data_IF_691044840166
#
_entry.id   IF_691044840166
#
_cell.length_a   1.000
_cell.length_b   1.000
_cell.length_c   1.000
_cell.angle_alpha   90.00
_cell.angle_beta   90.00
_cell.angle_gamma   90.00
#
_symmetry.space_group_name_H-M   'P 1'
#
loop_
_entity.id
_entity.type
_entity.pdbx_description
1 polymer ?
#
# COMPACT_ATOMS: atom_id res chain seq x y z
N UNK A 1 13.49 19.22 -4.64
CA UNK A 1 14.06 18.32 -4.80
C UNK A 1 12.74 17.41 -5.08
N UNK A 2 12.41 16.50 -6.13
CA UNK A 2 11.20 15.98 -6.28
C UNK A 2 11.16 14.62 -5.52
N UNK A 3 10.41 14.15 -4.93
CA UNK A 3 9.82 12.92 -3.88
C UNK A 3 9.71 12.21 -5.02
N UNK A 4 10.74 10.51 -5.08
CA UNK A 4 9.84 9.84 -6.07
C UNK A 4 9.20 8.97 -5.90
N UNK A 5 7.98 9.25 -5.84
CA UNK A 5 6.60 8.04 -5.48
C UNK A 5 6.74 7.08 -6.60
N UNK A 6 7.23 6.74 -7.49
CA UNK A 6 6.89 5.62 -8.59
C UNK A 6 7.39 4.27 -7.39
N UNK A 7 8.99 4.18 -6.94
CA UNK A 7 9.33 3.22 -5.88
C UNK A 7 8.09 2.67 -5.22
N UNK A 8 7.82 4.10 -4.42
CA UNK A 8 6.58 4.05 -3.33
C UNK A 8 5.52 2.78 -3.83
N UNK A 9 5.07 3.19 -4.68
CA UNK A 9 3.58 2.32 -5.76
C UNK A 9 3.81 1.18 -6.03
N UNK A 10 5.47 1.18 -6.77
CA UNK A 10 6.03 -0.10 -7.24
C UNK A 10 6.39 -1.00 -5.92
N UNK A 11 6.55 -0.68 -4.60
CA UNK A 11 6.42 -1.58 -3.43
C UNK A 11 5.29 -2.00 -3.06
N UNK A 12 4.16 -1.03 -3.05
CA UNK A 12 2.52 -1.15 -2.55
C UNK A 12 2.03 -2.37 -3.73
N UNK A 13 2.39 -2.05 -5.00
CA UNK A 13 1.71 -3.04 -5.74
C UNK A 13 2.67 -4.32 -5.94
N UNK A 14 3.79 -4.52 -5.38
CA UNK A 14 4.44 -5.97 -5.34
C UNK A 14 3.53 -6.66 -3.89
N UNK A 15 3.64 -5.55 -2.94
CA UNK A 15 2.89 -5.88 -1.52
C UNK A 15 1.36 -6.66 -1.65
N UNK A 16 0.47 -5.99 -2.61
CA UNK A 16 -0.69 -6.76 -2.90
C UNK A 16 -0.28 -8.20 -3.83
N UNK A 17 0.75 -8.11 -4.78
CA UNK A 17 0.64 -9.43 -5.19
C UNK A 17 1.27 -10.71 -4.43
N UNK A 18 1.95 -10.41 -3.66
CA UNK A 18 2.60 -10.80 -2.38
C UNK A 18 1.21 -11.44 -1.92
N UNK A 19 0.23 -10.88 -1.10
CA UNK A 19 -0.70 -11.05 -0.37
C UNK A 19 -2.23 -12.02 -1.05
N UNK A 20 -2.21 -11.85 -2.64
CA UNK A 20 -2.77 -12.32 -3.17
C UNK A 20 -2.39 -13.58 -3.64
N UNK A 21 -1.44 -13.91 -3.32
CA UNK A 21 -0.68 -15.32 -3.72
C UNK A 21 -0.27 -15.88 -2.40
N UNK A 22 -0.15 -15.81 -1.44
CA UNK A 22 -0.41 -16.08 -0.01
C UNK A 22 -1.94 -16.40 0.15
N UNK A 23 -2.72 -15.78 -0.16
CA UNK A 23 -4.46 -16.17 -0.07
C UNK A 23 -4.31 -17.32 -1.14
N UNK A 24 -4.06 -17.40 -1.58
CA UNK A 24 -4.33 -18.36 -2.75
C UNK A 24 -3.71 -20.04 -2.60
N UNK A 25 -2.16 -19.38 -1.89
CA UNK A 25 -1.34 -20.54 -1.13
C UNK A 25 -2.19 -21.33 0.12
N UNK A 26 -2.70 -20.47 0.82
CA UNK A 26 -3.56 -20.34 2.21
C UNK A 26 -5.35 -21.29 1.49
N UNK A 27 -5.49 -20.59 0.54
CA UNK A 27 -6.76 -21.80 0.11
C UNK A 27 -6.02 -23.10 -0.28
N UNK A 28 -5.55 -23.42 -0.81
CA UNK A 28 -4.54 -24.79 -1.26
C UNK A 28 -4.84 -25.59 -0.24
N UNK A 29 -4.01 -24.66 0.99
CA UNK A 29 -3.69 -25.63 2.56
C UNK A 29 -4.62 -25.50 2.93
N UNK A 30 -5.68 -25.25 2.90
CA UNK A 30 -7.19 -25.53 3.50
C UNK A 30 -7.86 -26.89 2.87
N UNK A 31 -7.62 -27.16 1.71
CA UNK A 31 -8.25 -27.91 0.90
C UNK A 31 -7.90 -29.32 1.76
N UNK A 32 -6.68 -29.52 2.61
CA UNK A 32 -5.80 -30.69 2.93
C UNK A 32 -6.18 -30.80 4.77
N UNK A 33 -5.79 -29.39 5.01
CA UNK A 33 -5.92 -29.04 6.41
C UNK A 33 -7.53 -28.91 7.25
N UNK A 34 -8.02 -29.91 7.62
CA UNK A 34 -9.86 -29.45 7.60
C UNK A 34 -9.87 -29.73 9.60
N UNK A 35 -8.43 -29.30 10.19
CA UNK A 35 -8.52 -29.65 11.67
C UNK A 35 -9.38 -27.91 12.28
N UNK A 36 -9.49 -28.22 13.72
CA UNK A 36 -9.91 -27.41 14.66
C UNK A 36 -8.45 -26.42 14.56
N UNK A 37 -7.26 -26.74 14.25
CA UNK A 37 -6.18 -26.35 14.84
C UNK A 37 -5.71 -25.18 13.41
N UNK A 38 -6.39 -25.69 12.29
CA UNK A 38 -6.42 -24.81 11.09
C UNK A 38 -7.02 -23.77 11.39
N UNK A 39 -8.87 -23.90 11.63
CA UNK A 39 -9.56 -22.68 12.32
C UNK A 39 -9.17 -21.64 12.94
N UNK A 40 -8.50 -22.31 13.78
CA UNK A 40 -7.51 -21.45 15.39
C UNK A 40 -6.82 -20.34 14.38
N UNK A 41 -5.84 -21.45 13.97
CA UNK A 41 -5.09 -20.68 12.80
C UNK A 41 -4.96 -19.40 11.87
N UNK A 42 -6.33 -19.73 11.41
CA UNK A 42 -6.77 -18.46 10.83
C UNK A 42 -7.54 -17.52 11.32
N UNK A 43 -7.99 -18.07 12.30
CA UNK A 43 -8.69 -17.04 13.40
C UNK A 43 -7.74 -15.82 13.97
N UNK A 44 -6.52 -16.67 14.74
CA UNK A 44 -5.84 -15.80 15.15
C UNK A 44 -5.05 -15.14 14.42
N UNK A 45 -4.27 -15.83 13.39
CA UNK A 45 -3.11 -14.98 12.78
C UNK A 45 -3.29 -14.12 11.36
N UNK A 46 -5.37 -15.17 10.72
CA UNK A 46 -4.70 -13.75 9.19
C UNK A 46 -6.04 -13.33 9.52
N UNK A 47 -6.82 -13.52 10.11
CA UNK A 47 -8.29 -12.27 10.37
C UNK A 47 -7.93 -10.50 10.52
N UNK A 48 -7.04 -10.52 10.86
CA UNK A 48 -5.92 -8.89 10.65
C UNK A 48 -5.61 -8.84 9.87
N UNK A 49 -5.11 -9.43 8.72
CA UNK A 49 -4.17 -9.76 7.77
C UNK A 49 -4.49 -9.14 6.57
N UNK A 50 -5.64 -8.89 5.88
CA UNK A 50 -6.43 -8.50 5.01
C UNK A 50 -7.13 -6.93 5.32
N UNK A 51 -7.32 -7.00 6.38
CA UNK A 51 -7.92 -5.53 7.14
C UNK A 51 -6.67 -4.27 7.17
N UNK A 52 -5.21 -5.05 8.21
CA UNK A 52 -4.42 -4.64 7.60
C UNK A 52 -3.22 -4.06 6.22
N UNK A 53 -3.75 -5.05 5.63
CA UNK A 53 -3.35 -4.85 4.15
C UNK A 53 -4.16 -3.20 3.34
N UNK A 54 -6.00 -3.29 3.88
CA UNK A 54 -6.37 -2.50 3.46
C UNK A 54 -5.98 -1.03 3.55
N UNK A 55 -5.28 -0.76 5.44
CA UNK A 55 -5.38 0.43 5.89
C UNK A 55 -4.04 0.39 4.87
N UNK A 56 -2.94 -0.15 5.10
CA UNK A 56 -1.56 0.43 4.60
C UNK A 56 -1.62 0.88 3.21
N UNK A 57 -2.51 0.36 2.42
CA UNK A 57 -2.59 0.87 1.16
C UNK A 57 -3.30 2.17 0.88
N UNK A 58 -4.32 2.45 2.16
CA UNK A 58 -5.36 3.86 2.19
C UNK A 58 -4.10 4.88 2.30
N UNK A 59 -3.22 3.98 3.55
CA UNK A 59 -2.44 5.35 3.94
C UNK A 59 -1.31 5.80 3.16
N UNK A 60 -0.61 4.79 2.47
CA UNK A 60 0.09 5.18 1.75
C UNK A 60 -0.30 6.03 0.42
N UNK A 61 -1.47 5.94 -0.23
CA UNK A 61 -2.47 6.64 -1.28
C UNK A 61 -2.09 7.92 -0.48
N UNK A 62 -3.07 8.08 0.43
CA UNK A 62 -2.74 9.62 0.90
C UNK A 62 -1.90 10.49 1.79
N UNK A 63 -0.88 9.37 1.51
CA UNK A 63 0.70 9.68 1.36
C UNK A 63 1.45 10.35 0.37
N UNK A 64 1.12 9.54 -1.15
CA UNK A 64 1.27 9.84 -1.86
C UNK A 64 0.61 11.24 -2.53
N UNK A 65 -0.40 11.41 -1.99
CA UNK A 65 -1.23 12.62 -2.71
C UNK A 65 -0.79 13.85 -1.71
N UNK A 66 -0.44 13.62 -0.73
CA UNK A 66 -0.13 15.16 0.24
C UNK A 66 1.35 15.38 -0.47
N UNK A 67 1.96 14.96 -0.72
CA UNK A 67 3.18 14.68 -1.45
C UNK A 67 2.83 15.45 -2.88
N UNK A 68 2.12 15.05 -3.52
CA UNK A 68 1.88 15.52 -5.03
C UNK A 68 1.17 16.66 -4.96
N UNK A 69 0.46 17.09 -4.26
CA UNK A 69 -0.19 18.52 -3.62
C UNK A 69 1.07 19.53 -3.42
N UNK A 70 2.00 19.05 -2.14
CA UNK A 70 2.95 19.56 -1.73
C UNK A 70 4.01 19.99 -2.81
N UNK A 71 4.29 19.75 -3.96
CA UNK A 71 5.20 19.47 -4.68
C UNK A 71 4.65 20.41 -5.60
N UNK A 72 3.39 20.60 -6.33
CA UNK A 72 2.33 21.61 -6.97
C UNK A 72 2.63 22.99 -6.28
N UNK A 73 2.24 22.77 -5.09
CA UNK A 73 2.31 23.72 -4.63
C UNK A 73 3.50 24.68 -4.36
N UNK A 74 4.59 23.94 -4.03
CA UNK A 74 6.10 24.60 -4.40
C UNK A 74 6.47 24.62 -5.65
N UNK A 75 5.53 24.62 -6.72
CA UNK A 75 5.81 24.78 -7.97
C UNK A 75 5.33 26.36 -8.69
N UNK A 76 4.17 26.25 -7.65
CA UNK A 76 3.43 27.30 -7.87
C UNK A 76 3.76 28.73 -7.42
N UNK A 77 4.48 28.80 -6.30
CA UNK A 77 4.88 29.56 -5.56
C UNK A 77 6.29 30.05 -5.89
N UNK A 78 6.82 29.72 -7.26
CA UNK A 78 7.95 29.50 -7.99
C UNK A 78 7.82 30.43 -9.37
N UNK A 79 7.29 31.01 -9.91
CA UNK A 79 7.04 31.68 -11.24
C UNK A 79 8.45 32.21 -12.03
N UNK A 80 8.56 31.88 -13.31
CA UNK A 80 9.53 32.04 -13.97
C UNK A 80 9.26 33.60 -13.83
N UNK A 81 10.39 34.58 -13.31
CA UNK A 81 10.51 35.74 -13.81
C UNK A 81 9.25 36.88 -13.39
N UNK A 82 9.15 37.02 -12.29
CA UNK A 82 8.72 38.55 -11.88
C UNK A 82 9.71 39.14 -11.99
N UNK A 83 9.91 40.03 -13.41
CA UNK A 83 10.62 41.53 -13.96
C UNK A 83 9.50 42.33 -12.98
N UNK A 84 10.15 42.54 -11.53
CA UNK A 84 10.01 44.12 -11.43
C UNK A 84 10.65 45.36 -11.91
N UNK A 85 10.70 46.05 -12.57
CA UNK A 85 10.99 47.43 -13.25
C UNK A 85 11.11 47.47 -15.02
#
# INVERSE_FOLDING_TARGET
MAFKLGPVQDAENRLKRDFIDFARMWADAKEQWLDDRCRSFEQEHLSSLGPSLNRFSAALNEFCDVIRRSDDTLRDDNPPGGTFD
#
